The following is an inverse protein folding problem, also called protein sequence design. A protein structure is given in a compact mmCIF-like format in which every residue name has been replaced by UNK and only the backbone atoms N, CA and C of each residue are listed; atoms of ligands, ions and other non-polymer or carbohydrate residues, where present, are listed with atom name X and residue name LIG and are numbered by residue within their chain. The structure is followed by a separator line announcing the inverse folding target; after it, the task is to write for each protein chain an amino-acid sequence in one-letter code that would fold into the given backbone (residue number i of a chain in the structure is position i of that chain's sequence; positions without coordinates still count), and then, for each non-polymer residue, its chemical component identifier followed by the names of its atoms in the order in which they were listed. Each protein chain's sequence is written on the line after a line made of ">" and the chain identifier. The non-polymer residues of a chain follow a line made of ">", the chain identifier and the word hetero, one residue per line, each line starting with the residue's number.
data_IF_628977145839
#
_entry.id   IF_628977145839
#
_cell.length_a   1.000
_cell.length_b   1.000
_cell.length_c   1.000
_cell.angle_alpha   90.00
_cell.angle_beta   90.00
_cell.angle_gamma   90.00
#
_symmetry.space_group_name_H-M   'P 1'
#
loop_
_entity.id
_entity.type
_entity.pdbx_description
1 polymer ?
#
# COMPACT_ATOMS: atom_id res chain seq x y z
N UNK A 1 -34.02 14.32 -51.91
CA UNK A 1 -34.95 13.18 -51.59
C UNK A 1 -34.29 12.49 -50.71
N UNK A 2 -34.67 12.58 -49.15
CA UNK A 2 -35.52 11.54 -48.80
C UNK A 2 -35.01 10.93 -47.65
N UNK A 3 -34.46 11.18 -46.41
CA UNK A 3 -34.14 10.38 -44.86
C UNK A 3 -34.44 8.80 -44.78
N UNK A 4 -34.07 8.48 -44.19
CA UNK A 4 -34.81 7.39 -43.20
C UNK A 4 -33.60 6.83 -42.29
N UNK A 5 -33.51 7.30 -41.26
CA UNK A 5 -32.79 6.36 -39.92
C UNK A 5 -34.04 5.92 -39.35
N UNK A 6 -33.10 4.73 -38.81
CA UNK A 6 -34.11 3.61 -37.94
C UNK A 6 -33.54 3.74 -36.63
N UNK A 7 -34.13 4.28 -35.77
CA UNK A 7 -33.92 3.99 -34.35
C UNK A 7 -34.38 2.84 -34.08
N UNK A 8 -33.65 1.98 -33.18
CA UNK A 8 -34.46 1.12 -32.19
C UNK A 8 -34.33 1.21 -31.05
N UNK A 9 -35.42 0.94 -30.55
CA UNK A 9 -36.32 1.70 -28.84
C UNK A 9 -35.13 0.94 -28.10
N UNK A 10 -35.25 1.90 -26.64
CA UNK A 10 -34.99 1.01 -25.92
C UNK A 10 -35.59 0.04 -25.04
N UNK A 11 -35.17 -0.96 -24.08
CA UNK A 11 -35.61 -1.94 -23.50
C UNK A 11 -35.24 -1.51 -21.95
N UNK A 12 -36.24 -0.60 -21.14
CA UNK A 12 -36.25 -0.59 -20.12
C UNK A 12 -37.33 -1.76 -19.61
N UNK A 13 -36.76 -3.08 -19.03
CA UNK A 13 -37.53 -3.48 -17.84
C UNK A 13 -36.80 -4.32 -17.17
N UNK A 14 -36.64 -3.93 -16.08
CA UNK A 14 -38.03 -4.22 -14.83
C UNK A 14 -36.97 -4.07 -13.33
N UNK A 15 -37.48 -3.44 -12.57
CA UNK A 15 -37.34 -3.24 -10.99
C UNK A 15 -37.74 -4.81 -10.37
N UNK A 16 -36.63 -5.20 -9.34
CA UNK A 16 -36.54 -6.44 -8.67
C UNK A 16 -36.10 -5.88 -7.13
N UNK A 17 -36.96 -5.32 -6.31
CA UNK A 17 -36.47 -4.48 -5.04
C UNK A 17 -37.25 -5.99 -4.74
N UNK A 18 -36.44 -6.78 -3.97
CA UNK A 18 -36.80 -7.89 -2.56
C UNK A 18 -35.64 -7.31 -1.81
N UNK A 19 -34.93 -6.57 -0.60
CA UNK A 19 -35.26 -7.10 0.66
C UNK A 19 -35.49 -8.14 1.33
N UNK A 20 -33.74 -9.00 1.65
CA UNK A 20 -34.51 -10.06 2.79
C UNK A 20 -33.44 -9.13 4.03
N UNK A 21 -33.99 -9.53 4.95
CA UNK A 21 -33.54 -8.94 6.59
C UNK A 21 -34.26 -10.44 6.97
N UNK A 22 -32.96 -10.34 8.02
CA UNK A 22 -32.84 -11.25 9.33
C UNK A 22 -31.92 -12.65 8.90
N UNK A 23 -30.94 -12.75 9.54
CA UNK A 23 -31.07 -13.31 11.18
C UNK A 23 -29.83 -13.14 11.91
N UNK A 24 -29.53 -12.63 13.20
CA UNK A 24 -28.74 -12.37 14.24
C UNK A 24 -28.22 -13.61 14.49
N UNK A 25 -26.76 -13.93 14.56
CA UNK A 25 -26.44 -15.41 15.56
C UNK A 25 -25.43 -14.94 16.27
N UNK A 26 -25.71 -14.59 17.20
CA UNK A 26 -24.67 -14.43 18.84
C UNK A 26 -24.47 -15.75 19.22
N UNK A 27 -23.10 -16.32 18.95
CA UNK A 27 -22.89 -16.66 19.96
C UNK A 27 -22.08 -16.84 21.20
N UNK A 28 -22.51 -16.44 22.06
CA UNK A 28 -21.81 -15.91 23.10
C UNK A 28 -22.00 -17.69 24.18
N UNK A 29 -20.45 -17.70 23.71
CA UNK A 29 -20.17 -18.85 25.35
C UNK A 29 -18.67 -18.49 25.39
N UNK A 30 -18.44 -18.02 26.66
CA UNK A 30 -18.32 -18.51 28.39
C UNK A 30 -17.80 -19.10 28.70
N UNK A 31 -16.75 -18.64 28.94
CA UNK A 31 -15.90 -19.37 29.89
C UNK A 31 -14.69 -18.61 30.31
N UNK A 32 -15.94 -18.69 31.64
CA UNK A 32 -15.20 -17.92 33.08
C UNK A 32 -14.31 -18.16 33.87
N UNK A 33 -13.44 -17.62 34.16
CA UNK A 33 -12.50 -17.94 35.19
C UNK A 33 -11.16 -16.64 36.26
N UNK A 34 -11.72 -15.92 37.11
CA UNK A 34 -10.86 -14.90 37.77
C UNK A 34 -11.05 -14.37 38.00
N UNK A 35 -11.86 -13.79 38.99
CA UNK A 35 -12.33 -12.77 40.09
C UNK A 35 -11.58 -12.50 41.09
N UNK A 36 -11.47 -11.02 41.22
CA UNK A 36 -11.03 -10.49 42.78
C UNK A 36 -10.29 -9.34 42.30
N UNK A 37 -10.21 -8.23 42.81
CA UNK A 37 -10.64 -7.23 43.33
C UNK A 37 -10.50 -5.57 43.39
N UNK A 38 -10.60 -4.55 43.45
CA UNK A 38 -10.22 -3.13 43.08
C UNK A 38 -10.10 -2.66 44.68
N UNK A 39 -8.97 -2.20 44.85
CA UNK A 39 -9.10 -0.92 45.76
C UNK A 39 -8.15 0.84 45.07
N UNK A 40 -9.66 1.51 44.98
CA UNK A 40 -9.37 2.62 44.88
C UNK A 40 -8.49 3.37 46.16
N UNK A 41 -7.66 4.34 46.31
CA UNK A 41 -7.29 4.80 47.26
C UNK A 41 -6.91 6.28 46.49
N UNK A 42 -7.54 7.52 46.94
CA UNK A 42 -7.36 8.43 46.20
C UNK A 42 -6.35 9.39 47.45
N UNK A 43 -5.11 10.00 47.05
CA UNK A 43 -4.51 10.96 48.05
C UNK A 43 -3.76 11.90 47.43
N UNK A 44 -4.42 12.94 48.35
CA UNK A 44 -3.90 14.26 47.73
C UNK A 44 -2.48 14.62 48.60
N UNK A 45 -1.98 15.63 47.82
CA UNK A 45 -1.32 16.81 48.94
C UNK A 45 -0.31 16.61 49.17
N UNK A 46 1.13 17.01 48.41
CA UNK A 46 2.01 18.59 49.27
C UNK A 46 2.83 18.70 48.42
N UNK A 47 3.40 19.86 47.66
CA UNK A 47 3.45 21.33 47.91
C UNK A 47 5.21 21.31 48.43
N UNK A 48 5.65 22.54 47.58
CA UNK A 48 6.58 23.59 48.57
C UNK A 48 8.02 22.95 47.15
N UNK A 49 8.46 24.53 47.40
CA UNK A 49 9.59 24.88 47.28
C UNK A 49 10.93 24.99 45.89
N UNK A 50 10.14 26.08 45.71
CA UNK A 50 11.16 27.29 45.63
C UNK A 50 12.67 27.08 44.45
N UNK A 51 12.93 27.86 43.44
CA UNK A 51 14.01 28.92 43.29
C UNK A 51 15.30 28.82 43.74
N UNK A 52 16.02 28.82 42.36
CA UNK A 52 17.23 29.27 42.20
C UNK A 52 17.59 29.95 41.38
N UNK A 53 17.57 31.08 41.31
CA UNK A 53 18.20 32.29 40.22
C UNK A 53 19.09 32.50 40.81
N UNK A 54 20.32 32.67 39.10
CA UNK A 54 21.67 33.85 39.44
C UNK A 54 22.67 33.54 37.74
N UNK A 55 22.05 34.56 37.01
CA UNK A 55 22.64 35.26 36.28
C UNK A 55 24.35 35.13 36.33
N UNK A 56 25.15 35.61 35.01
CA UNK A 56 26.25 35.57 34.31
C UNK A 56 26.59 35.66 33.16
N UNK A 57 26.65 37.52 32.39
CA UNK A 57 26.85 38.49 31.91
C UNK A 57 26.70 37.38 29.96
N UNK A 58 26.81 38.19 28.88
CA UNK A 58 26.85 39.53 28.18
C UNK A 58 27.50 39.35 27.26
N UNK A 59 26.97 40.01 26.28
CA UNK A 59 27.55 40.44 24.96
C UNK A 59 27.18 39.76 23.79
N UNK A 60 27.48 41.29 22.70
CA UNK A 60 26.37 41.38 22.17
C UNK A 60 26.77 40.62 20.51
N UNK A 61 26.12 40.11 19.82
CA UNK A 61 26.05 40.52 18.20
C UNK A 61 27.09 41.00 17.51
N UNK A 62 27.69 39.92 16.47
CA UNK A 62 27.94 40.31 14.97
C UNK A 62 27.91 39.03 13.97
N UNK A 63 26.93 39.08 13.48
CA UNK A 63 26.94 38.78 11.75
C UNK A 63 27.53 36.96 11.51
N UNK A 64 26.57 36.59 10.86
CA UNK A 64 26.78 35.17 10.00
C UNK A 64 25.95 33.92 10.11
N UNK A 65 24.95 33.06 9.25
CA UNK A 65 24.85 31.89 8.96
C UNK A 65 25.75 31.27 8.65
N UNK A 66 26.44 29.98 8.86
CA UNK A 66 27.25 29.07 8.10
C UNK A 66 27.33 27.32 8.44
N UNK A 67 26.09 26.88 8.00
CA UNK A 67 26.12 25.24 7.41
C UNK A 67 26.45 24.56 8.72
N UNK A 68 26.05 24.18 9.41
CA UNK A 68 26.27 23.33 10.22
C UNK A 68 24.81 22.00 10.40
N UNK A 69 24.24 21.79 9.19
CA UNK A 69 23.59 20.83 9.17
C UNK A 69 24.07 19.35 8.95
N UNK A 70 24.42 18.86 9.88
CA UNK A 70 24.83 16.98 10.18
C UNK A 70 22.89 16.61 9.66
N UNK A 71 22.85 16.37 8.61
CA UNK A 71 21.65 15.93 7.78
C UNK A 71 22.28 14.24 7.84
N UNK A 72 21.48 13.85 8.57
CA UNK A 72 21.94 12.48 8.12
C UNK A 72 21.35 12.41 6.85
N UNK A 73 22.80 12.33 5.93
CA UNK A 73 22.60 11.76 4.64
C UNK A 73 22.57 10.07 4.32
N UNK A 74 21.62 9.14 5.13
CA UNK A 74 21.24 7.99 4.45
C UNK A 74 21.60 8.54 2.69
N UNK A 75 23.02 7.29 2.83
CA UNK A 75 23.63 7.23 1.32
C UNK A 75 22.42 6.14 1.13
N UNK A 76 21.57 6.16 0.25
CA UNK A 76 20.60 5.23 -0.34
C UNK A 76 22.16 5.07 -1.44
N UNK A 77 22.09 3.22 -1.16
CA UNK A 77 22.68 2.60 -1.90
C UNK A 77 21.60 2.18 -2.67
N UNK A 78 21.45 2.93 -4.07
CA UNK A 78 21.00 3.13 -5.14
C UNK A 78 21.13 1.64 -5.69
N UNK A 79 20.49 0.71 -5.35
CA UNK A 79 20.59 -1.13 -5.85
C UNK A 79 20.04 -0.83 -7.44
N UNK A 80 20.59 -1.57 -8.35
CA UNK A 80 19.86 -1.45 -9.38
C UNK A 80 18.64 -2.35 -9.48
N UNK A 81 17.42 -2.01 -10.68
CA UNK A 81 16.23 -2.13 -10.18
C UNK A 81 15.97 -3.73 -10.72
N UNK A 82 15.30 -4.59 -10.13
CA UNK A 82 14.87 -5.88 -11.30
C UNK A 82 14.33 -5.29 -12.37
N UNK A 83 15.01 -6.55 -13.35
CA UNK A 83 14.65 -6.29 -14.58
C UNK A 83 13.09 -7.16 -14.82
N UNK A 84 12.64 -5.97 -15.71
CA UNK A 84 11.30 -6.52 -16.43
C UNK A 84 11.85 -7.72 -17.82
N UNK A 85 10.99 -8.78 -18.01
CA UNK A 85 10.99 -9.62 -18.82
C UNK A 85 9.80 -9.49 -19.63
N UNK A 86 9.86 -8.89 -20.87
CA UNK A 86 9.02 -8.34 -21.85
C UNK A 86 7.56 -9.25 -22.21
N UNK A 87 6.41 -8.92 -22.34
CA UNK A 87 5.55 -10.00 -22.72
C UNK A 87 5.82 -10.82 -24.26
N UNK A 88 4.89 -11.97 -24.16
CA UNK A 88 5.55 -12.77 -25.39
C UNK A 88 5.39 -11.90 -26.65
N UNK A 89 6.02 -12.17 -27.86
CA UNK A 89 5.76 -11.76 -28.96
C UNK A 89 3.78 -12.39 -29.41
N UNK A 90 3.53 -11.03 -29.76
CA UNK A 90 2.06 -11.32 -30.13
C UNK A 90 1.14 -11.52 -29.24
N UNK A 91 1.50 -11.18 -27.91
CA UNK A 91 0.51 -10.90 -26.16
C UNK A 91 0.14 -9.89 -26.78
N UNK A 92 -1.60 -9.80 -26.73
CA UNK A 92 -2.73 -8.70 -26.59
C UNK A 92 -3.20 -8.37 -25.50
N UNK A 93 -2.97 -7.38 -24.77
CA UNK A 93 -3.40 -6.96 -23.21
C UNK A 93 -4.67 -7.15 -23.12
N UNK A 94 -5.67 -7.70 -22.28
CA UNK A 94 -6.71 -7.51 -22.01
C UNK A 94 -7.32 -6.59 -21.35
N UNK A 95 -8.39 -6.24 -21.23
CA UNK A 95 -9.30 -5.00 -20.62
C UNK A 95 -8.44 -4.74 -19.42
N UNK A 96 -7.73 -3.70 -19.01
CA UNK A 96 -7.33 -3.47 -17.54
C UNK A 96 -8.58 -3.02 -16.75
N UNK A 97 -8.21 -3.55 -15.34
CA UNK A 97 -9.25 -2.82 -14.28
C UNK A 97 -10.22 -4.27 -14.22
N UNK A 98 -10.40 -5.36 -14.64
CA UNK A 98 -11.07 -6.58 -14.78
C UNK A 98 -11.21 -7.15 -12.99
N UNK A 99 -10.36 -6.32 -12.06
CA UNK A 99 -10.18 -7.07 -10.66
C UNK A 99 -10.18 -8.78 -11.39
N UNK A 100 -9.50 -9.03 -12.51
CA UNK A 100 -9.05 -10.96 -12.38
C UNK A 100 -7.73 -10.96 -11.62
N UNK A 101 -6.79 -10.47 -11.58
CA UNK A 101 -5.59 -10.10 -10.68
C UNK A 101 -5.67 -10.63 -9.21
N UNK A 102 -5.12 -11.84 -8.83
CA UNK A 102 -4.94 -12.73 -7.86
C UNK A 102 -4.46 -11.70 -6.75
N UNK A 103 -3.62 -10.29 -7.17
CA UNK A 103 -3.16 -9.43 -5.73
C UNK A 103 -3.30 -7.95 -6.73
N UNK A 104 -3.93 -7.56 -5.43
CA UNK A 104 -3.64 -5.74 -6.11
C UNK A 104 -2.96 -5.01 -5.13
N UNK A 105 -2.16 -3.98 -5.56
CA UNK A 105 -1.71 -2.83 -4.80
C UNK A 105 -2.12 -1.63 -5.12
N UNK A 106 -2.53 -0.55 -4.51
CA UNK A 106 -2.93 0.96 -4.68
C UNK A 106 -1.54 1.92 -4.62
N UNK A 107 -1.47 2.61 -5.52
CA UNK A 107 -0.25 3.70 -5.23
C UNK A 107 -0.45 4.56 -3.98
N UNK A 108 0.64 4.21 -3.32
CA UNK A 108 0.97 5.19 -1.94
C UNK A 108 -0.11 4.74 -0.98
N UNK A 109 -0.56 3.37 -0.95
CA UNK A 109 -0.41 2.46 -0.20
C UNK A 109 0.44 1.26 0.46
N UNK A 110 0.66 1.01 1.64
CA UNK A 110 0.87 -0.16 1.51
C UNK A 110 0.06 -1.45 1.48
N UNK A 111 -1.15 -1.45 0.13
CA UNK A 111 -1.19 -2.84 0.06
C UNK A 111 -0.66 -4.00 -0.18
N UNK A 112 0.13 -4.25 1.17
CA UNK A 112 0.49 -5.44 1.07
C UNK A 112 -0.10 -6.91 1.10
N UNK A 113 -0.45 -7.51 -0.30
CA UNK A 113 -0.85 -8.73 -0.41
C UNK A 113 0.07 -9.80 0.36
N UNK A 114 -1.02 -10.56 1.00
CA UNK A 114 -0.23 -11.42 1.95
C UNK A 114 0.27 -12.92 0.85
N UNK A 115 1.57 -12.42 0.21
CA UNK A 115 2.09 -13.59 -0.90
C UNK A 115 2.95 -14.77 -0.14
N UNK A 116 3.00 -15.31 -0.90
CA UNK A 116 3.54 -16.90 -0.13
C UNK A 116 4.51 -16.54 0.38
N UNK A 117 5.51 -17.38 1.42
CA UNK A 117 6.74 -17.44 1.81
C UNK A 117 7.66 -18.05 1.47
N UNK A 118 8.42 -18.17 0.70
CA UNK A 118 9.77 -19.28 0.22
C UNK A 118 10.61 -19.15 0.85
N UNK A 119 11.47 -19.83 0.92
CA UNK A 119 12.89 -19.86 1.05
C UNK A 119 13.07 -19.67 3.25
N UNK A 120 11.89 -19.38 3.93
CA UNK A 120 11.78 -18.46 5.30
C UNK A 120 11.74 -17.34 5.07
N UNK A 121 11.25 -16.57 3.25
CA UNK A 121 11.53 -15.27 3.43
C UNK A 121 10.16 -14.83 3.17
N UNK A 122 9.92 -13.47 3.52
CA UNK A 122 8.67 -12.66 2.80
C UNK A 122 8.98 -11.73 2.08
N UNK A 123 7.96 -11.66 0.76
CA UNK A 123 7.81 -10.90 -0.25
C UNK A 123 6.45 -9.64 -0.16
N UNK A 124 7.03 -8.46 -0.01
CA UNK A 124 5.86 -7.61 -0.35
C UNK A 124 6.01 -6.49 -1.39
N UNK A 125 5.00 -6.44 -2.31
CA UNK A 125 5.27 -5.22 -3.82
C UNK A 125 4.22 -4.02 -3.34
N UNK A 126 4.73 -3.35 -3.59
CA UNK A 126 4.33 -1.71 -3.59
C UNK A 126 4.34 -1.16 -4.93
N UNK A 127 2.83 -0.52 -4.96
CA UNK A 127 3.13 0.27 -5.98
C UNK A 127 3.33 2.00 -5.85
N UNK A 128 4.40 2.67 -6.12
CA UNK A 128 5.01 3.76 -5.87
C UNK A 128 4.25 4.49 -7.01
N UNK A 129 3.84 4.63 -8.49
CA UNK A 129 3.16 5.24 -9.24
C UNK A 129 2.88 4.43 -10.32
N UNK A 130 2.21 5.20 -11.13
CA UNK A 130 1.62 4.86 -12.51
C UNK A 130 2.13 5.87 -13.85
N UNK A 131 2.68 5.37 -14.69
CA UNK A 131 3.44 5.79 -15.94
C UNK A 131 2.91 5.35 -17.05
N UNK A 132 1.50 6.01 -17.60
CA UNK A 132 0.69 5.57 -18.91
C UNK A 132 0.10 4.22 -18.44
N UNK A 133 0.49 3.39 -19.21
CA UNK A 133 0.36 2.17 -19.36
C UNK A 133 1.70 1.01 -18.27
N UNK A 134 2.01 1.75 -18.17
CA UNK A 134 3.10 0.78 -17.03
C UNK A 134 3.03 1.07 -15.13
N UNK A 135 2.85 0.40 -14.69
CA UNK A 135 3.17 0.24 -13.19
C UNK A 135 4.76 0.17 -13.30
N UNK A 136 4.84 1.58 -11.84
CA UNK A 136 6.59 1.48 -11.19
C UNK A 136 6.17 0.65 -10.06
N UNK A 137 6.70 -0.33 -9.40
CA UNK A 137 6.99 -0.78 -8.37
C UNK A 137 7.87 -1.15 -7.63
N UNK A 138 7.95 -1.11 -6.48
CA UNK A 138 9.32 -1.62 -5.37
C UNK A 138 8.64 -3.05 -4.84
N UNK A 139 9.52 -4.26 -4.54
CA UNK A 139 9.70 -5.29 -3.93
C UNK A 139 10.31 -4.81 -2.47
N UNK A 140 9.75 -5.66 -1.46
CA UNK A 140 10.61 -5.47 -0.38
C UNK A 140 10.62 -6.96 0.46
N UNK A 141 11.81 -7.80 0.17
CA UNK A 141 12.13 -9.51 0.68
C UNK A 141 12.68 -8.91 2.12
N UNK A 142 12.46 -9.51 3.25
CA UNK A 142 12.98 -9.43 4.94
C UNK A 142 13.48 -8.36 5.18
N UNK A 143 12.67 -6.89 4.34
CA UNK A 143 12.81 -5.81 4.99
C UNK A 143 14.12 -5.40 3.61
N UNK A 144 14.37 -5.69 3.57
CA UNK A 144 15.14 -5.12 1.97
C UNK A 144 14.44 -4.49 0.61
N UNK A 145 14.50 -3.71 0.60
CA UNK A 145 13.66 -2.73 -0.84
C UNK A 145 14.51 -2.39 -2.01
N UNK A 146 13.85 -2.65 -2.64
CA UNK A 146 14.38 -2.45 -4.27
C UNK A 146 13.64 -2.54 -5.54
N UNK A 147 14.05 -1.19 -5.77
CA UNK A 147 12.69 -0.89 -6.92
C UNK A 147 12.80 -2.05 -8.24
N UNK A 148 11.68 -2.21 -8.87
CA UNK A 148 11.32 -2.72 -10.07
C UNK A 148 11.35 -1.93 -11.09
N UNK A 149 11.95 -2.14 -12.50
CA UNK A 149 11.92 -1.82 -13.74
C UNK A 149 10.20 -1.34 -14.29
N UNK A 150 10.06 -0.10 -14.75
CA UNK A 150 8.46 0.15 -15.20
C UNK A 150 7.92 -1.28 -15.99
N UNK A 151 6.80 -1.83 -15.04
CA UNK A 151 6.62 -3.18 -15.89
C UNK A 151 4.73 -2.99 -16.48
N UNK A 152 4.74 -3.25 -17.53
CA UNK A 152 3.21 -2.76 -18.48
C UNK A 152 2.21 -4.63 -18.35
N UNK A 153 1.02 -4.38 -18.19
CA UNK A 153 0.61 -5.62 -19.51
C UNK A 153 1.22 -7.11 -19.62
N UNK A 154 1.20 -7.87 -18.83
CA UNK A 154 1.69 -9.17 -18.92
C UNK A 154 3.19 -9.73 -19.23
N UNK A 155 3.92 -8.26 -18.98
CA UNK A 155 5.29 -8.36 -18.83
C UNK A 155 5.45 -9.05 -17.04
N UNK A 156 7.02 -9.61 -16.86
CA UNK A 156 7.14 -10.29 -15.68
C UNK A 156 8.54 -10.20 -15.13
N UNK A 157 8.73 -10.25 -13.81
CA UNK A 157 9.48 -9.69 -13.19
C UNK A 157 10.25 -11.24 -12.06
N UNK A 158 11.17 -11.32 -12.28
CA UNK A 158 11.73 -12.38 -11.19
C UNK A 158 12.88 -11.41 -9.66
N UNK A 159 12.59 -11.79 -9.11
CA UNK A 159 12.54 -11.50 -7.23
C UNK A 159 13.61 -12.18 -6.87
N UNK A 160 14.44 -12.07 -6.70
CA UNK A 160 15.97 -13.33 -5.89
C UNK A 160 15.63 -13.91 -6.31
N UNK A 161 15.52 -14.29 -7.59
CA UNK A 161 15.62 -16.36 -8.01
C UNK A 161 13.96 -17.33 -7.40
N UNK A 162 13.34 -16.45 -6.84
CA UNK A 162 12.49 -16.88 -5.60
C UNK A 162 10.88 -16.81 -6.17
N UNK A 163 10.77 -15.82 -6.47
CA UNK A 163 9.20 -15.28 -6.86
C UNK A 163 9.33 -14.70 -8.08
N UNK A 164 8.40 -15.12 -9.28
CA UNK A 164 8.05 -14.53 -10.41
C UNK A 164 6.73 -14.11 -10.60
N UNK A 165 6.63 -12.47 -10.55
CA UNK A 165 5.27 -11.92 -10.65
C UNK A 165 4.63 -11.57 -12.52
N UNK A 166 3.91 -11.82 -12.71
CA UNK A 166 3.32 -10.85 -13.66
C UNK A 166 2.20 -10.07 -13.29
N UNK A 167 2.35 -8.74 -14.48
CA UNK A 167 1.15 -7.33 -14.35
C UNK A 167 -0.04 -7.93 -15.16
N UNK A 168 -0.98 -8.22 -14.34
CA UNK A 168 -2.18 -8.29 -15.03
C UNK A 168 -3.15 -7.60 -15.50
N UNK A 169 -3.21 -6.17 -14.62
CA UNK A 169 -3.72 -5.25 -14.94
C UNK A 169 -2.83 -3.42 -14.33
N UNK A 170 -3.35 -2.41 -15.20
CA UNK A 170 -2.70 -1.42 -14.77
C UNK A 170 -4.06 -0.59 -14.76
N UNK A 171 -4.05 0.15 -13.64
CA UNK A 171 -5.36 1.03 -14.09
C UNK A 171 -4.97 2.62 -13.37
N UNK A 172 -5.00 2.91 -14.49
CA UNK A 172 -4.64 4.80 -14.41
C UNK A 172 -5.62 5.72 -13.33
N UNK A 173 -7.17 5.06 -14.09
CA UNK A 173 -7.76 5.70 -13.03
C UNK A 173 -8.21 5.50 -11.68
N UNK A 174 -7.94 4.11 -11.05
CA UNK A 174 -8.07 3.90 -9.80
C UNK A 174 -6.69 3.64 -8.94
N UNK A 175 -5.61 4.26 -9.50
CA UNK A 175 -4.76 4.20 -8.97
C UNK A 175 -3.91 2.62 -8.61
N UNK A 176 -4.59 1.71 -9.02
CA UNK A 176 -4.18 0.28 -9.02
C UNK A 176 -3.86 -0.57 -9.69
N UNK A 177 -3.06 -1.72 -9.19
CA UNK A 177 -1.98 -2.41 -10.02
C UNK A 177 -2.59 -3.85 -9.74
N UNK A 178 -2.74 -4.40 -10.36
CA UNK A 178 -3.16 -6.24 -10.22
C UNK A 178 -1.81 -7.31 -11.50
N UNK A 179 -1.65 -8.11 -10.42
CA UNK A 179 -0.26 -8.95 -10.63
C UNK A 179 -0.86 -10.24 -10.03
N UNK A 180 -0.03 -11.20 -10.81
CA UNK A 180 -0.32 -12.41 -10.14
C UNK A 180 1.33 -13.17 -9.97
N UNK A 181 0.74 -14.17 -9.19
CA UNK A 181 2.64 -14.77 -8.88
C UNK A 181 2.39 -16.52 -9.86
N UNK A 182 3.62 -16.42 -10.58
CA UNK A 182 3.84 -17.61 -11.68
C UNK A 182 4.95 -18.29 -11.20
N UNK A 183 4.75 -19.97 -10.72
CA UNK A 183 5.35 -20.61 -9.80
C UNK A 183 6.64 -21.52 -10.99
#
# INVERSE_FOLDING_TARGET
>A
MTRTAARRPFHRSGLGVLTSVLAVGLIAAGCTSGVEDPVASSSASDAGGVSGASDGGGGTVVLEPSDGGTGQATVEVSSDPYPVTPAPEGFEPPAACTGEGAYLTEVGSPSTPDLPERGGESLSIEATSIDGDKAVLSATVDGGTRAIEPAAIGETVSIEDQWTISVTSVCGDTDQVEFDLID
#
